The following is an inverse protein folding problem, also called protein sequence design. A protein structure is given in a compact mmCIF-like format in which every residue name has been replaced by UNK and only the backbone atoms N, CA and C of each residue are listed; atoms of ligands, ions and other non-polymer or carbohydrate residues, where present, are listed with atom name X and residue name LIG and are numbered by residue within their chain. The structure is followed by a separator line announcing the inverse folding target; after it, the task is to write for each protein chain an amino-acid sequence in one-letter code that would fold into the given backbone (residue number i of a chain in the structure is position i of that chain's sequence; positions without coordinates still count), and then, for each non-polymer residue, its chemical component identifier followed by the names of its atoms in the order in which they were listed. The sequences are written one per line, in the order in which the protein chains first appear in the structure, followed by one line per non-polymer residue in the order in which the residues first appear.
data_IF_044539006786
#
_entry.id   IF_044539006786
#
_cell.length_a   1.000
_cell.length_b   1.000
_cell.length_c   1.000
_cell.angle_alpha   90.00
_cell.angle_beta   90.00
_cell.angle_gamma   90.00
#
_symmetry.space_group_name_H-M   'P 1'
#
loop_
_entity.id
_entity.type
_entity.pdbx_description
1 polymer ?
#
# COMPACT_ATOMS: atom_id res chain seq x y z
N UNK A 1 -3.21 -6.72 23.26
CA UNK A 1 -1.72 -7.34 22.55
C UNK A 1 -0.72 -7.68 23.29
N UNK A 2 0.08 -8.45 23.15
CA UNK A 2 0.83 -9.55 23.70
C UNK A 2 2.24 -8.28 24.10
N UNK A 3 2.75 -8.42 22.66
CA UNK A 3 4.11 -7.85 21.48
C UNK A 3 3.79 -6.23 22.04
N UNK A 4 4.70 -5.23 22.69
CA UNK A 4 5.10 -4.31 22.63
C UNK A 4 6.03 -3.33 22.04
N UNK A 5 6.04 -1.85 22.03
CA UNK A 5 7.38 -1.30 21.47
C UNK A 5 8.88 -2.02 21.57
N UNK A 6 9.18 -2.33 23.44
CA UNK A 6 10.24 -2.98 23.85
C UNK A 6 10.55 -4.16 23.06
N UNK A 7 9.32 -5.47 22.52
CA UNK A 7 9.74 -6.34 21.83
C UNK A 7 9.59 -6.17 20.36
N UNK A 8 9.20 -5.43 19.64
CA UNK A 8 9.26 -5.19 18.58
C UNK A 8 10.26 -5.23 17.92
N UNK A 9 10.33 -5.84 16.75
CA UNK A 9 11.46 -6.12 15.57
C UNK A 9 11.57 -5.38 14.38
N UNK A 10 12.63 -4.84 13.78
CA UNK A 10 12.33 -3.90 12.52
C UNK A 10 13.84 -4.48 11.78
N UNK A 11 13.22 -4.12 10.49
CA UNK A 11 13.95 -4.53 8.91
C UNK A 11 13.41 -3.54 7.75
N UNK A 12 14.20 -2.58 7.27
CA UNK A 12 14.11 -1.84 6.67
C UNK A 12 15.02 -2.47 5.15
N UNK A 13 14.49 -2.14 4.04
CA UNK A 13 14.72 -2.44 2.63
C UNK A 13 14.84 -1.08 1.95
N UNK A 14 15.49 -1.19 0.56
CA UNK A 14 16.22 -0.43 0.34
C UNK A 14 16.09 -0.49 -1.35
N UNK A 15 15.52 -0.29 -2.50
CA UNK A 15 15.82 -0.36 -3.75
C UNK A 15 16.63 1.01 -4.26
N UNK A 16 17.38 0.77 -5.39
CA UNK A 16 18.08 1.83 -6.32
C UNK A 16 17.44 2.15 -6.49
N UNK A 17 18.16 3.88 -7.29
CA UNK A 17 17.00 4.56 -8.08
C UNK A 17 16.73 3.94 -9.77
N UNK A 18 17.37 3.33 -10.11
CA UNK A 18 17.28 2.66 -11.27
C UNK A 18 16.32 1.18 -10.87
N UNK A 19 15.85 0.83 -10.15
CA UNK A 19 14.46 0.26 -9.47
C UNK A 19 13.25 0.62 -9.06
N UNK A 20 13.74 1.81 -8.52
CA UNK A 20 12.56 3.15 -8.08
C UNK A 20 11.42 3.07 -8.85
N UNK A 21 12.90 4.09 -10.04
CA UNK A 21 12.12 4.55 -11.39
C UNK A 21 10.82 4.31 -11.72
N UNK A 22 10.71 3.27 -12.61
CA UNK A 22 9.94 2.35 -13.05
C UNK A 22 8.23 2.63 -11.95
N UNK A 23 8.84 2.05 -10.78
CA UNK A 23 7.77 2.00 -9.79
C UNK A 23 6.67 3.24 -9.68
N UNK A 24 7.21 4.38 -9.84
CA UNK A 24 7.09 6.18 -9.41
C UNK A 24 6.44 6.44 -11.00
N UNK A 25 7.05 5.88 -12.00
CA UNK A 25 6.40 6.10 -13.35
C UNK A 25 5.73 5.67 -14.17
N UNK A 26 6.52 4.57 -14.55
CA UNK A 26 5.95 3.66 -16.00
C UNK A 26 4.97 2.50 -15.54
N UNK A 27 5.00 1.95 -14.30
CA UNK A 27 4.02 1.16 -14.02
C UNK A 27 2.48 1.61 -13.19
N UNK A 28 2.61 2.77 -12.46
CA UNK A 28 1.17 3.59 -12.56
C UNK A 28 0.54 4.11 -13.36
N UNK A 29 1.40 4.57 -14.34
CA UNK A 29 0.85 5.04 -15.81
C UNK A 29 0.20 3.88 -16.53
N UNK A 30 0.85 2.94 -16.66
CA UNK A 30 0.32 1.63 -17.20
C UNK A 30 -1.15 1.13 -17.36
N UNK A 31 -1.59 1.29 -15.94
CA UNK A 31 -3.18 1.16 -15.63
C UNK A 31 -3.81 2.19 -15.18
N UNK A 32 -3.31 3.21 -15.51
CA UNK A 32 -4.06 4.74 -15.08
C UNK A 32 -4.23 4.63 -13.39
N UNK A 33 -3.42 4.03 -12.50
CA UNK A 33 -2.94 4.01 -10.99
C UNK A 33 -2.22 5.32 -10.15
N UNK A 34 -1.87 4.57 -9.36
CA UNK A 34 -1.19 5.72 -8.34
C UNK A 34 0.21 4.73 -7.75
N UNK A 35 0.91 5.00 -7.36
CA UNK A 35 2.27 4.79 -6.78
C UNK A 35 2.31 3.54 -5.94
N UNK A 36 0.69 4.05 -5.07
CA UNK A 36 0.20 3.42 -3.32
C UNK A 36 -0.46 2.03 -4.00
N UNK A 37 -1.25 2.38 -4.78
CA UNK A 37 -1.91 1.12 -5.64
C UNK A 37 -0.83 0.34 -6.32
N UNK A 38 0.64 0.77 -7.02
CA UNK A 38 1.14 -0.34 -7.25
C UNK A 38 2.23 -1.13 -5.76
N UNK A 39 2.42 -0.36 -5.10
CA UNK A 39 3.38 -0.57 -3.93
C UNK A 39 2.05 -1.80 -3.29
N UNK A 40 0.92 -1.37 -2.95
CA UNK A 40 0.10 -2.06 -2.12
C UNK A 40 -0.10 -3.99 -3.00
N UNK A 41 -0.20 -3.32 -4.38
CA UNK A 41 -0.40 -4.69 -4.93
C UNK A 41 0.76 -5.57 -5.21
N UNK A 42 2.13 -5.06 -5.05
CA UNK A 42 3.19 -5.95 -4.67
C UNK A 42 2.91 -6.51 -3.22
N UNK A 43 2.67 -5.76 -1.99
CA UNK A 43 2.67 -6.75 -0.88
C UNK A 43 1.36 -7.70 -0.94
N UNK A 44 -0.43 -7.59 -1.53
CA UNK A 44 -0.48 -8.06 -1.37
C UNK A 44 -0.58 -9.44 -2.59
N UNK A 45 0.46 -9.36 -3.51
CA UNK A 45 1.21 -10.46 -4.22
C UNK A 45 2.00 -11.59 -3.41
N UNK A 46 2.96 -10.81 -2.60
CA UNK A 46 3.99 -10.73 -1.85
C UNK A 46 3.13 -12.04 -0.52
N UNK A 47 2.01 -11.00 0.13
CA UNK A 47 1.51 -12.04 0.89
C UNK A 47 0.52 -13.49 0.63
N UNK A 48 0.07 -13.06 -0.55
CA UNK A 48 -0.92 -14.16 -1.06
C UNK A 48 0.14 -15.20 -1.61
N UNK A 49 1.30 -15.32 -2.12
CA UNK A 49 2.14 -15.99 -2.56
C UNK A 49 2.63 -16.62 -1.49
N UNK A 50 3.28 -16.32 -0.46
CA UNK A 50 3.41 -16.92 0.75
C UNK A 50 2.58 -17.65 1.52
N UNK A 51 1.00 -17.13 1.74
CA UNK A 51 0.13 -18.10 2.14
C UNK A 51 -0.36 -19.21 1.41
N UNK A 52 -0.13 -19.28 0.04
CA UNK A 52 -0.38 -20.29 -0.71
C UNK A 52 0.63 -21.32 -0.86
N UNK A 53 1.87 -20.51 -0.69
CA UNK A 53 3.12 -22.03 0.27
C UNK A 53 2.95 -22.43 1.10
N UNK A 54 2.96 -21.46 2.18
CA UNK A 54 2.04 -22.33 3.82
C UNK A 54 1.06 -22.88 3.99
N UNK A 55 0.72 -23.26 2.72
CA UNK A 55 -0.40 -24.41 2.54
C UNK A 55 -1.59 -23.08 3.71
N UNK A 56 -2.16 -22.05 3.16
CA UNK A 56 -3.42 -20.99 3.85
C UNK A 56 -3.99 -20.62 2.92
N UNK A 57 -5.19 -20.40 3.17
CA UNK A 57 -6.23 -19.84 2.32
C UNK A 57 -5.70 -18.25 1.00
N UNK A 58 -5.30 -18.25 0.03
CA UNK A 58 -4.72 -17.19 -0.62
C UNK A 58 -6.20 -16.11 -1.46
N UNK A 59 -7.19 -15.80 -0.33
CA UNK A 59 -8.20 -15.78 -0.94
C UNK A 59 -8.49 -13.94 -0.66
N UNK A 60 -7.38 -13.37 -0.55
CA UNK A 60 -7.08 -11.51 -0.64
C UNK A 60 -6.41 -11.88 0.59
N UNK A 61 -6.18 -10.68 1.24
CA UNK A 61 -5.85 -9.34 2.38
C UNK A 61 -6.51 -8.94 3.09
N UNK A 62 -6.75 -9.05 4.34
CA UNK A 62 -7.53 -7.62 5.24
C UNK A 62 -6.38 -6.94 5.59
N UNK A 63 -6.07 -5.53 5.31
CA UNK A 63 -5.33 -4.26 5.58
C UNK A 63 -5.82 -3.54 6.36
N UNK A 64 -5.15 -2.74 7.21
CA UNK A 64 -5.51 -1.83 7.58
C UNK A 64 -4.69 -0.57 7.17
N UNK A 65 -5.29 0.58 6.76
CA UNK A 65 -4.68 1.26 5.84
C UNK A 65 -4.34 2.75 6.28
N UNK A 66 -3.32 3.02 6.46
CA UNK A 66 -3.33 4.85 6.31
C UNK A 66 -3.60 5.94 5.57
N UNK A 67 -3.98 6.66 5.62
CA UNK A 67 -4.06 8.21 4.59
C UNK A 67 -3.86 9.65 5.82
N UNK A 68 -3.66 10.32 4.86
CA UNK A 68 -3.54 11.74 4.94
C UNK A 68 -4.79 12.01 5.83
N UNK A 69 -6.32 11.45 5.84
CA UNK A 69 -7.27 12.13 6.42
C UNK A 69 -7.74 13.99 6.44
N UNK A 70 -7.18 14.53 4.79
CA UNK A 70 -7.10 15.72 4.19
C UNK A 70 -8.19 15.70 3.09
N UNK A 71 -9.49 14.86 4.01
CA UNK A 71 -10.74 15.27 2.80
C UNK A 71 -11.50 16.47 3.08
N UNK A 72 -11.05 17.22 2.04
CA UNK A 72 -11.36 18.97 2.54
C UNK A 72 -12.58 18.91 1.93
N UNK A 73 -12.94 18.27 1.28
CA UNK A 73 -14.55 18.36 -0.06
C UNK A 73 -15.99 17.93 0.95
N UNK A 74 -15.45 17.21 2.46
CA UNK A 74 -16.05 16.78 3.11
C UNK A 74 -16.45 17.85 4.46
N UNK A 75 -16.06 19.30 4.03
CA UNK A 75 -16.46 19.86 5.21
C UNK A 75 -16.05 21.54 4.49
N UNK A 76 -17.39 21.74 4.09
CA UNK A 76 -17.71 22.88 3.38
C UNK A 76 -16.92 24.34 3.76
N UNK A 77 -16.08 24.39 3.35
CA UNK A 77 -14.93 26.17 3.33
C UNK A 77 -14.13 25.42 4.02
N UNK A 78 -13.27 24.05 4.23
CA UNK A 78 -11.72 23.59 4.76
C UNK A 78 -10.69 23.77 3.86
N UNK A 79 -9.68 24.69 4.25
CA UNK A 79 -8.49 24.80 3.57
C UNK A 79 -7.57 23.87 5.10
N UNK A 80 -7.46 22.58 4.27
CA UNK A 80 -6.42 21.96 5.46
C UNK A 80 -5.06 21.95 4.84
N UNK A 81 -4.53 22.54 3.67
CA UNK A 81 -3.23 22.29 2.81
C UNK A 81 -2.24 23.40 3.45
N UNK A 82 -2.20 23.42 4.70
CA UNK A 82 -1.37 24.14 4.96
C UNK A 82 -1.41 24.19 6.85
N UNK A 83 -2.07 22.99 7.36
CA UNK A 83 -3.17 23.16 8.82
C UNK A 83 -2.06 21.95 9.59
N UNK A 84 -1.60 22.30 10.77
CA UNK A 84 -0.68 21.29 11.46
C UNK A 84 -1.42 20.58 12.27
N UNK A 85 -1.20 19.30 12.81
CA UNK A 85 -1.89 18.57 13.23
C UNK A 85 -2.07 17.17 12.96
N UNK A 86 -2.16 16.31 13.79
CA UNK A 86 -2.79 14.34 13.83
C UNK A 86 -4.20 14.55 13.16
N UNK A 87 -3.67 14.39 11.79
CA UNK A 87 -5.06 14.41 10.42
C UNK A 87 -5.39 13.01 9.96
N UNK A 88 -4.31 11.76 10.00
CA UNK A 88 -4.05 10.08 9.61
C UNK A 88 -5.79 9.88 9.75
N UNK A 89 -6.05 9.54 9.04
CA UNK A 89 -6.93 8.43 8.87
C UNK A 89 -7.42 7.02 8.49
N UNK A 90 -7.20 6.00 9.10
CA UNK A 90 -6.80 4.90 9.57
C UNK A 90 -8.51 3.73 9.33
N UNK A 91 -8.52 3.16 7.95
CA UNK A 91 -9.43 2.24 7.92
C UNK A 91 -9.22 0.63 7.44
N UNK A 92 -9.75 -0.36 7.68
CA UNK A 92 -9.76 -1.53 7.39
C UNK A 92 -9.98 -1.57 5.83
N UNK A 93 -9.62 -2.28 5.01
CA UNK A 93 -9.62 -2.85 3.76
C UNK A 93 -9.41 -4.15 3.43
N UNK A 94 -10.22 -4.76 2.60
CA UNK A 94 -10.56 -6.49 2.21
C UNK A 94 -10.04 -6.24 0.77
N UNK A 95 -8.78 -6.70 0.32
CA UNK A 95 -7.92 -6.61 -1.18
C UNK A 95 -8.25 -8.09 -1.55
N UNK A 96 -9.22 -8.30 -2.37
CA UNK A 96 -9.45 -9.46 -2.79
C UNK A 96 -8.90 -10.55 -4.10
N UNK A 97 -8.68 -11.14 -4.41
CA UNK A 97 -8.09 -11.88 -5.23
C UNK A 97 -8.75 -12.73 -6.23
N UNK A 98 -9.93 -12.14 -6.38
CA UNK A 98 -11.09 -12.83 -7.25
C UNK A 98 -10.69 -13.07 -8.72
N UNK A 99 -9.83 -11.97 -9.37
CA UNK A 99 -9.12 -12.29 -10.71
C UNK A 99 -8.32 -12.50 -11.09
N UNK A 100 -7.46 -13.12 -10.19
CA UNK A 100 -6.07 -13.40 -10.30
C UNK A 100 -5.27 -14.52 -8.82
N UNK A 101 -4.48 -15.31 -9.70
CA UNK A 101 -3.91 -15.94 -8.40
C UNK A 101 -2.31 -15.01 -7.67
N UNK A 102 -2.04 -14.83 -6.67
CA UNK A 102 -0.98 -14.24 -6.58
C UNK A 102 0.22 -14.84 -6.77
N UNK A 103 -0.17 -16.35 -6.68
CA UNK A 103 1.57 -17.27 -6.76
C UNK A 103 1.64 -17.20 -8.26
N UNK A 104 0.70 -17.36 -9.09
CA UNK A 104 0.45 -17.15 -10.46
C UNK A 104 1.09 -16.03 -11.36
N UNK A 105 0.81 -14.91 -10.88
CA UNK A 105 1.27 -13.91 -10.97
C UNK A 105 3.01 -13.38 -10.62
N UNK A 106 3.47 -14.21 -9.19
CA UNK A 106 4.28 -13.85 -9.00
C UNK A 106 5.44 -15.23 -9.78
N UNK A 107 4.99 -16.22 -9.85
CA UNK A 107 5.39 -16.95 -11.04
C UNK A 107 5.44 -16.41 -12.87
N UNK A 108 4.80 -15.26 -13.06
CA UNK A 108 4.97 -14.97 -14.29
C UNK A 108 3.97 -15.76 -15.18
N UNK A 109 3.10 -16.49 -15.13
CA UNK A 109 2.55 -17.62 -15.46
C UNK A 109 0.93 -16.80 -15.76
N UNK A 110 0.54 -15.67 -14.96
CA UNK A 110 -0.42 -15.17 -15.11
C UNK A 110 -0.17 -13.39 -15.30
N UNK A 111 -0.81 -12.65 -16.33
CA UNK A 111 -0.84 -11.51 -16.57
C UNK A 111 -0.81 -10.26 -14.88
N UNK A 112 0.32 -9.68 -14.51
CA UNK A 112 0.03 -9.00 -13.67
C UNK A 112 -0.53 -7.90 -13.37
N UNK A 113 -1.37 -7.07 -14.87
CA UNK A 113 -2.36 -5.88 -15.16
C UNK A 113 -3.65 -6.50 -14.53
N UNK A 114 -4.22 -7.33 -14.33
CA UNK A 114 -5.42 -7.78 -13.70
C UNK A 114 -5.25 -7.55 -11.94
N UNK A 115 -4.23 -8.08 -11.41
CA UNK A 115 -3.49 -8.15 -10.22
C UNK A 115 -3.88 -6.19 -9.93
N UNK A 116 -3.46 -5.84 -10.47
CA UNK A 116 -2.93 -3.95 -10.63
C UNK A 116 -4.62 -2.98 -10.40
N UNK A 117 -4.97 -3.95 -11.64
CA UNK A 117 -6.67 -3.34 -12.14
C UNK A 117 -7.01 -3.80 -10.56
N UNK A 118 -7.40 -4.79 -10.14
CA UNK A 118 -8.60 -5.21 -9.13
C UNK A 118 -8.16 -4.65 -8.09
N UNK A 119 -7.01 -4.57 -7.58
CA UNK A 119 -6.30 -3.46 -6.37
C UNK A 119 -6.51 -1.80 -6.49
N UNK A 120 -6.20 -1.81 -7.42
CA UNK A 120 -7.29 -0.23 -8.05
C UNK A 120 -8.53 0.17 -7.34
N UNK A 121 -9.61 -0.83 -8.39
CA UNK A 121 -10.67 -0.71 -7.74
C UNK A 121 -11.26 -0.80 -6.45
N UNK A 122 -10.46 -1.81 -5.82
CA UNK A 122 -10.83 -2.01 -4.36
C UNK A 122 -10.72 -0.40 -3.69
N UNK A 123 -9.58 -0.36 -3.96
CA UNK A 123 -9.08 1.46 -3.26
C UNK A 123 -10.03 2.12 -3.90
N UNK A 124 -10.47 2.59 -4.57
CA UNK A 124 -11.21 2.90 -5.54
C UNK A 124 -13.25 3.32 -5.03
N UNK A 125 -13.04 1.97 -4.84
CA UNK A 125 -14.80 2.02 -4.03
C UNK A 125 -14.64 2.18 -2.64
N UNK A 126 -13.76 2.84 -1.80
CA UNK A 126 -13.74 3.28 -0.56
C UNK A 126 -13.94 4.55 -0.46
N UNK A 127 -15.16 4.65 -0.31
CA UNK A 127 -15.68 6.15 -0.14
C UNK A 127 -14.87 6.87 0.94
N UNK A 128 -14.65 8.38 0.43
CA UNK A 128 -13.89 9.64 0.90
C UNK A 128 -12.40 9.01 1.42
N UNK A 129 -12.04 8.57 0.89
CA UNK A 129 -10.56 7.98 1.77
C UNK A 129 -10.32 7.45 2.74
N UNK A 130 -11.18 6.85 3.34
CA UNK A 130 -11.66 5.94 3.86
C UNK A 130 -12.11 6.56 5.52
N UNK A 131 -12.01 7.62 5.42
CA UNK A 131 -11.96 8.74 6.68
C UNK A 131 -13.44 8.35 7.65
N UNK A 132 -14.36 8.09 7.10
CA UNK A 132 -15.75 7.54 7.68
C UNK A 132 -15.38 6.49 8.69
N UNK A 133 -14.37 5.85 8.18
CA UNK A 133 -14.49 4.09 9.16
C UNK A 133 -13.95 4.89 10.93
N UNK A 134 -13.43 5.88 11.08
CA UNK A 134 -12.77 6.14 12.50
C UNK A 134 -13.78 6.73 12.73
N UNK A 135 -14.70 7.77 12.09
CA UNK A 135 -16.04 8.51 12.45
C UNK A 135 -16.99 7.57 12.96
N UNK A 136 -17.04 6.21 12.28
CA UNK A 136 -18.40 5.08 12.60
C UNK A 136 -17.65 4.24 13.87
N UNK A 137 -16.53 4.41 13.69
CA UNK A 137 -15.76 3.29 14.85
C UNK A 137 -15.70 4.18 16.24
N UNK A 138 -15.49 5.72 16.45
CA UNK A 138 -15.27 6.32 17.40
C UNK A 138 -16.10 7.30 17.83
N UNK A 139 -16.23 7.61 17.09
CA UNK A 139 -17.24 9.59 16.93
C UNK A 139 -19.17 8.78 17.32
N UNK A 140 -19.02 7.56 16.21
CA UNK A 140 -20.78 7.02 16.74
C UNK A 140 -20.96 5.85 17.49
N UNK A 141 -22.13 5.77 18.81
CA UNK A 141 -21.98 5.00 19.63
C UNK A 141 -22.77 3.86 18.67
N UNK A 142 -23.55 4.11 18.08
CA UNK A 142 -24.91 2.78 17.40
C UNK A 142 -24.08 1.84 16.61
N UNK A 143 -22.45 2.82 15.89
CA UNK A 143 -21.87 2.20 15.19
C UNK A 143 -20.30 1.37 15.60
N UNK A 144 -20.59 2.13 16.59
CA UNK A 144 -19.07 1.46 17.61
C UNK A 144 -19.18 -0.08 17.77
N UNK A 145 -20.10 -1.03 17.77
CA UNK A 145 -20.10 -2.34 18.30
C UNK A 145 -19.55 -3.34 16.80
N UNK A 146 -19.86 -2.35 15.96
CA UNK A 146 -19.80 -2.76 14.37
C UNK A 146 -18.08 -3.28 14.46
N UNK A 147 -17.33 -2.27 14.52
CA UNK A 147 -15.17 -2.61 14.85
C UNK A 147 -15.13 -3.24 15.88
N UNK A 148 -15.93 -4.00 17.01
CA UNK A 148 -15.80 -4.73 18.19
C UNK A 148 -14.69 -5.55 17.81
N UNK A 149 -13.70 -6.52 18.62
CA UNK A 149 -12.52 -6.55 18.13
C UNK A 149 -13.03 -8.54 17.58
N UNK A 150 -12.78 -8.80 16.54
CA UNK A 150 -12.67 -9.76 15.75
C UNK A 150 -11.51 -10.07 15.47
N UNK A 151 -10.86 -10.96 14.64
CA UNK A 151 -9.30 -11.11 14.18
C UNK A 151 -9.69 -9.81 13.06
N UNK A 152 -9.01 -8.56 13.87
CA UNK A 152 -8.68 -7.61 13.21
C UNK A 152 -7.62 -7.44 11.55
N UNK A 153 -7.47 -6.72 11.10
CA UNK A 153 -6.15 -6.61 10.20
C UNK A 153 -5.02 -7.12 10.75
N UNK A 154 -4.16 -8.12 10.09
CA UNK A 154 -2.97 -8.06 10.93
C UNK A 154 -1.89 -7.29 10.25
N UNK A 155 -2.06 -6.77 9.52
CA UNK A 155 -0.72 -6.28 8.50
C UNK A 155 -1.68 -4.51 8.14
N UNK A 156 -0.57 -3.75 9.30
CA UNK A 156 -0.83 -2.18 8.73
C UNK A 156 -0.70 -1.90 7.60
N UNK A 157 -0.81 -0.95 6.71
CA UNK A 157 0.02 -0.26 5.53
C UNK A 157 0.37 1.21 5.66
N UNK A 158 1.07 1.49 5.10
CA UNK A 158 1.12 3.28 4.99
C UNK A 158 2.24 3.32 4.24
N UNK A 159 1.91 4.59 3.01
CA UNK A 159 2.49 4.81 2.20
C UNK A 159 2.90 6.55 2.39
N UNK A 160 3.74 6.78 2.62
CA UNK A 160 4.27 8.62 3.31
C UNK A 160 4.40 9.35 2.16
N UNK A 161 4.64 8.74 1.09
CA UNK A 161 4.86 9.42 -0.45
C UNK A 161 6.36 10.00 -0.59
N UNK A 162 6.57 10.97 -1.01
CA UNK A 162 7.58 11.56 -1.38
C UNK A 162 8.22 12.45 -0.37
N UNK A 163 9.39 11.97 0.20
CA UNK A 163 10.04 12.97 1.56
C UNK A 163 10.56 14.01 0.49
N UNK A 164 10.53 15.24 1.02
CA UNK A 164 11.31 16.30 0.27
C UNK A 164 12.58 16.75 0.70
N UNK A 165 12.65 17.00 2.11
CA UNK A 165 13.06 17.56 3.73
C UNK A 165 14.50 17.12 3.33
N UNK A 166 15.00 15.59 2.86
CA UNK A 166 16.50 15.29 3.51
C UNK A 166 17.16 15.81 2.32
N UNK A 167 16.81 16.68 1.63
CA UNK A 167 18.52 16.94 0.55
C UNK A 167 19.11 17.67 1.94
N UNK A 168 20.46 17.70 1.11
CA UNK A 168 21.67 18.41 1.59
C UNK A 168 21.62 19.46 1.27
N UNK A 169 20.88 20.44 1.94
CA UNK A 169 20.48 21.75 1.86
C UNK A 169 21.47 22.87 3.05
N UNK A 170 21.27 24.08 3.33
CA UNK A 170 21.94 25.03 3.80
C UNK A 170 21.18 24.83 5.37
N UNK A 171 19.52 24.11 5.08
CA UNK A 171 18.64 23.91 5.97
C UNK A 171 18.50 22.85 6.33
N UNK A 172 19.33 21.41 5.89
CA UNK A 172 19.00 20.08 5.57
C UNK A 172 18.90 19.60 7.59
N UNK A 173 18.36 18.47 7.50
CA UNK A 173 18.67 17.59 8.83
C UNK A 173 19.93 17.39 9.74
N UNK A 174 20.89 17.62 10.61
CA UNK A 174 21.90 17.57 10.67
C UNK A 174 22.18 16.31 11.17
N UNK A 175 23.33 15.72 10.92
CA UNK A 175 24.16 14.19 10.99
C UNK A 175 23.57 13.70 12.23
N UNK A 176 23.18 14.17 13.43
CA UNK A 176 22.49 13.54 14.74
C UNK A 176 21.12 14.16 14.64
N UNK A 177 20.46 14.39 13.87
CA UNK A 177 19.05 14.64 13.77
C UNK A 177 18.19 13.58 14.78
N UNK A 178 18.42 12.24 14.10
CA UNK A 178 18.12 10.92 14.46
C UNK A 178 18.31 10.64 16.24
N UNK A 179 19.32 10.81 16.52
CA UNK A 179 19.76 11.44 18.42
C UNK A 179 18.43 11.59 18.77
N UNK A 180 17.60 12.72 18.08
CA UNK A 180 16.38 13.67 19.08
C UNK A 180 14.88 13.06 18.56
N UNK A 181 15.41 11.83 17.90
CA UNK A 181 14.03 11.29 17.37
C UNK A 181 12.88 10.76 19.00
N UNK A 182 11.48 11.60 18.54
CA UNK A 182 11.00 10.78 19.97
C UNK A 182 11.04 9.52 19.61
N UNK A 183 11.06 8.48 21.22
CA UNK A 183 10.73 7.36 21.01
C UNK A 183 9.89 7.05 21.81
N UNK A 184 8.88 5.98 21.27
CA UNK A 184 7.39 5.82 21.96
C UNK A 184 8.00 4.99 23.19
N UNK A 185 6.56 5.06 23.83
CA UNK A 185 6.94 4.33 25.08
C UNK A 185 7.33 3.09 25.02
N UNK A 186 8.78 1.95 25.81
CA UNK A 186 8.51 0.89 25.79
C UNK A 186 7.32 -0.09 25.85
N UNK A 187 6.75 0.40 26.63
CA UNK A 187 5.29 -0.84 27.46
C UNK A 187 4.26 -0.27 25.96
N UNK A 188 4.44 0.67 25.66
CA UNK A 188 3.22 1.01 24.41
C UNK A 188 3.06 -1.03 23.83
N UNK A 189 1.74 -0.95 23.43
CA UNK A 189 1.21 -2.12 23.10
C UNK A 189 1.34 -1.58 21.70
N UNK A 190 2.04 -3.16 20.68
CA UNK A 190 2.11 -2.84 19.47
C UNK A 190 0.64 -3.00 18.70
N UNK A 191 0.49 -1.97 17.77
CA UNK A 191 -1.36 -1.44 17.03
C UNK A 191 -1.48 -3.36 16.00
N UNK A 192 0.01 -3.45 15.18
CA UNK A 192 -0.81 -4.76 14.49
C UNK A 192 0.27 -5.94 14.96
N UNK A 193 0.09 -7.17 14.26
CA UNK A 193 1.06 -7.95 14.58
C UNK A 193 2.64 -7.55 13.19
N UNK A 194 2.18 -7.06 12.31
CA UNK A 194 2.83 -6.54 11.12
C UNK A 194 2.26 -5.01 10.63
N UNK A 195 3.88 -4.12 10.67
CA UNK A 195 3.37 -3.20 9.88
C UNK A 195 4.21 -2.53 9.06
N UNK A 196 4.32 -2.33 8.19
CA UNK A 196 4.58 -2.03 6.79
C UNK A 196 4.90 -0.13 6.31
N UNK A 197 5.64 0.77 6.43
CA UNK A 197 5.83 2.13 6.61
C UNK A 197 6.83 1.97 5.36
N UNK A 198 6.01 2.40 4.15
CA UNK A 198 6.55 2.73 2.87
C UNK A 198 7.25 4.46 2.31
N UNK A 199 7.90 4.69 1.59
CA UNK A 199 8.21 6.17 1.49
C UNK A 199 9.48 6.25 0.22
N UNK A 200 9.38 7.18 -0.27
CA UNK A 200 10.58 7.96 -1.19
C UNK A 200 11.36 9.01 -0.81
N UNK A 201 12.26 8.67 -0.79
CA UNK A 201 13.82 9.30 -0.09
C UNK A 201 14.77 9.95 -1.28
N UNK A 202 15.14 10.91 -1.39
CA UNK A 202 15.87 12.04 -2.36
C UNK A 202 17.55 11.07 -1.90
N UNK A 203 17.79 10.20 -2.44
CA UNK A 203 18.98 9.78 -2.44
C UNK A 203 20.27 10.74 -3.71
N UNK A 204 21.74 10.67 -3.14
CA UNK A 204 22.18 11.18 -3.79
C UNK A 204 22.22 10.58 -5.80
N UNK A 205 21.51 9.04 -5.73
CA UNK A 205 21.62 8.98 -7.25
C UNK A 205 20.55 8.73 -8.43
N UNK A 206 19.33 9.43 -7.25
CA UNK A 206 17.94 10.21 -7.59
C UNK A 206 16.49 9.29 -6.40
N UNK A 207 15.56 9.20 -6.87
CA UNK A 207 14.49 9.00 -5.50
C UNK A 207 14.91 7.29 -5.14
N UNK A 208 14.85 7.10 -4.16
CA UNK A 208 14.74 5.48 -3.82
C UNK A 208 13.82 5.12 -3.04
N UNK A 209 13.23 4.24 -3.27
CA UNK A 209 11.89 3.50 -2.69
C UNK A 209 12.87 2.85 -1.16
N UNK A 210 11.80 3.21 0.12
CA UNK A 210 12.45 2.45 1.10
C UNK A 210 11.33 1.76 2.10
N UNK A 211 11.51 0.86 2.23
CA UNK A 211 10.25 0.20 3.06
C UNK A 211 10.47 -0.48 4.73
N UNK A 212 10.61 0.18 5.92
CA UNK A 212 10.15 -0.39 6.61
C UNK A 212 9.70 -1.74 7.49
N UNK A 213 9.43 -2.44 7.74
CA UNK A 213 8.54 -3.58 8.20
C UNK A 213 8.98 -3.62 10.05
N UNK A 214 8.06 -3.47 10.71
CA UNK A 214 8.22 -3.70 12.06
C UNK A 214 6.56 -4.29 12.39
N UNK A 215 7.46 -5.65 13.54
CA UNK A 215 6.63 -6.35 13.47
C UNK A 215 6.64 -6.94 15.27
N UNK A 216 5.32 -7.82 15.95
CA UNK A 216 5.27 -7.83 16.75
C UNK A 216 6.68 -9.07 17.06
N UNK A 217 7.93 -9.32 17.76
CA UNK A 217 8.60 -10.14 17.64
C UNK A 217 8.93 -11.53 18.44
N UNK A 218 7.42 -11.03 19.45
CA UNK A 218 7.50 -12.72 20.01
C UNK A 218 6.40 -13.24 19.01
N UNK A 219 5.66 -12.81 18.38
CA UNK A 219 4.16 -13.35 17.42
C UNK A 219 4.73 -13.49 16.36
N UNK A 220 5.70 -12.89 15.81
CA UNK A 220 6.19 -13.59 14.24
C UNK A 220 7.75 -13.81 14.00
N UNK A 221 8.12 -14.92 13.72
CA UNK A 221 9.61 -15.20 13.26
C UNK A 221 10.12 -13.81 12.26
N UNK A 222 11.26 -13.67 12.69
CA UNK A 222 12.28 -12.94 11.83
C UNK A 222 12.41 -13.70 10.28
N UNK A 223 12.03 -14.94 9.98
CA UNK A 223 12.28 -15.85 8.84
C UNK A 223 11.13 -15.33 8.15
N UNK A 224 9.38 -15.39 8.58
CA UNK A 224 8.64 -14.97 7.98
C UNK A 224 8.27 -13.63 7.58
N UNK A 225 8.85 -12.71 8.28
CA UNK A 225 9.26 -11.40 7.98
C UNK A 225 10.16 -11.20 6.55
N UNK A 226 11.42 -11.68 6.48
CA UNK A 226 12.11 -12.17 6.02
C UNK A 226 11.53 -12.40 4.02
N UNK A 227 11.18 -13.84 4.31
CA UNK A 227 10.45 -14.24 3.43
C UNK A 227 9.18 -13.06 2.59
N UNK A 228 8.41 -12.67 3.46
CA UNK A 228 7.97 -11.38 2.95
C UNK A 228 8.04 -10.05 2.64
N UNK A 229 9.26 -9.55 3.09
CA UNK A 229 10.33 -8.31 2.75
C UNK A 229 10.98 -8.58 1.50
N UNK A 230 11.08 -10.11 1.11
CA UNK A 230 11.88 -10.42 -0.24
C UNK A 230 10.74 -10.61 -1.21
N UNK A 231 9.60 -11.43 -0.64
CA UNK A 231 8.90 -11.55 -1.80
C UNK A 231 8.19 -10.15 -2.31
N UNK A 232 8.16 -9.33 -1.73
CA UNK A 232 7.52 -7.60 -2.01
C UNK A 232 8.80 -7.17 -2.55
N UNK A 233 9.75 -7.19 -2.41
CA UNK A 233 10.75 -6.71 -3.11
C UNK A 233 10.74 -7.34 -4.58
N UNK A 234 10.59 -9.01 -4.99
CA UNK A 234 10.32 -9.36 -5.82
C UNK A 234 9.75 -9.29 -6.86
N UNK A 235 8.21 -8.97 -6.21
CA UNK A 235 6.39 -8.37 -6.59
C UNK A 235 6.98 -7.26 -7.75
N UNK A 236 8.08 -6.42 -6.43
CA UNK A 236 8.42 -4.38 -7.15
C UNK A 236 8.97 -5.00 -8.49
N UNK A 237 10.02 -5.97 -8.28
CA UNK A 237 10.56 -5.98 -9.70
C UNK A 237 9.84 -6.53 -10.88
N UNK A 238 9.10 -7.63 -10.09
CA UNK A 238 7.96 -8.09 -11.08
C UNK A 238 7.44 -7.19 -11.36
N UNK A 239 7.03 -6.30 -11.46
CA UNK A 239 5.69 -5.01 -11.54
C UNK A 239 6.30 -3.99 -12.91
N UNK A 240 7.64 -3.65 -12.39
CA UNK A 240 8.54 -2.75 -12.51
C UNK A 240 9.04 -4.11 -14.06
N UNK A 241 9.44 -5.13 -14.07
CA UNK A 241 9.43 -5.59 -15.87
C UNK A 241 8.79 -5.74 -16.61
N UNK A 242 7.00 -6.01 -15.80
CA UNK A 242 5.95 -6.25 -16.56
C UNK A 242 5.50 -4.95 -17.72
N UNK A 243 5.73 -3.53 -16.81
CA UNK A 243 5.46 -2.26 -17.75
C UNK A 243 6.48 -1.60 -18.93
N UNK A 244 7.69 -2.45 -18.40
CA UNK A 244 9.22 -2.93 -19.22
C UNK A 244 8.63 -3.21 -20.87
N UNK A 245 8.00 -4.34 -20.71
CA UNK A 245 7.39 -4.87 -21.75
C UNK A 245 6.98 -4.72 -22.42
N UNK A 246 6.50 -3.56 -22.11
CA UNK A 246 5.43 -2.42 -23.12
C UNK A 246 3.61 -2.88 -22.95
N UNK A 247 3.42 -3.37 -21.88
CA UNK A 247 2.56 -4.17 -21.08
C UNK A 247 1.77 -2.95 -20.63
N UNK A 248 0.48 -2.60 -21.23
CA UNK A 248 -0.55 -1.92 -20.56
C UNK A 248 -1.78 -2.68 -20.34
N UNK A 249 -2.22 -2.77 -19.18
CA UNK A 249 -3.54 -3.24 -18.37
C UNK A 249 -5.07 -2.62 -18.72
N UNK A 250 -4.84 -1.67 -19.70
CA UNK A 250 -5.85 -0.73 -20.06
C UNK A 250 -6.80 -0.30 -19.08
N UNK A 251 -7.79 0.52 -19.42
CA UNK A 251 -8.29 1.28 -18.47
C UNK A 251 -9.60 0.65 -17.58
N UNK A 252 -9.62 1.04 -15.53
CA UNK A 252 -10.66 0.73 -15.27
C UNK A 252 -12.00 1.29 -15.50
N UNK A 253 -13.19 0.83 -14.30
CA UNK A 253 -14.28 1.37 -14.43
C UNK A 253 -14.34 3.10 -13.69
N UNK A 254 -13.09 2.98 -12.74
CA UNK A 254 -12.68 4.53 -12.22
C UNK A 254 -12.00 5.63 -12.93
N UNK A 255 -11.91 4.66 -14.29
CA UNK A 255 -11.15 6.46 -15.32
C UNK A 255 -12.30 6.59 -15.63
N UNK A 256 -13.38 6.32 -15.73
CA UNK A 256 -14.52 6.72 -17.17
C UNK A 256 -15.58 7.69 -16.08
N UNK A 257 -15.41 8.35 -15.72
CA UNK A 257 -16.67 9.53 -15.20
C UNK A 257 -17.45 9.80 -15.63
N UNK A 258 -17.70 9.70 -16.83
CA UNK A 258 -18.96 9.63 -17.82
C UNK A 258 -20.26 9.01 -17.97
N UNK A 259 -19.69 7.48 -17.73
CA UNK A 259 -20.01 6.01 -17.86
C UNK A 259 -19.71 4.93 -17.26
N UNK A 260 -21.39 4.75 -16.91
CA UNK A 260 -21.14 3.47 -16.11
C UNK A 260 -20.93 2.26 -16.96
N UNK A 261 -19.72 1.44 -17.29
CA UNK A 261 -19.30 0.78 -17.43
C UNK A 261 -18.13 -0.31 -16.68
N UNK A 262 -18.87 -1.65 -16.89
CA UNK A 262 -18.18 -2.89 -16.05
C UNK A 262 -16.85 -2.91 -16.64
N UNK A 263 -15.73 -3.28 -15.80
CA UNK A 263 -14.73 -3.91 -16.99
C UNK A 263 -14.62 -4.79 -17.51
N UNK A 264 -15.42 -5.41 -17.74
CA UNK A 264 -15.69 -6.51 -19.21
C UNK A 264 -16.08 -6.19 -20.58
N UNK A 265 -16.83 -4.46 -20.03
CA UNK A 265 -17.33 -4.05 -21.30
C UNK A 265 -16.30 -3.17 -21.59
N UNK A 266 -15.45 -2.41 -20.73
CA UNK A 266 -13.96 -1.71 -21.18
C UNK A 266 -13.04 -2.78 -22.26
N UNK A 267 -12.97 -3.63 -21.35
CA UNK A 267 -12.04 -5.17 -22.00
C UNK A 267 -12.78 -5.23 -23.40
N UNK A 268 -14.16 -5.68 -23.66
CA UNK A 268 -14.45 -5.65 -25.24
C UNK A 268 -14.51 -4.91 -25.40
N UNK A 269 -14.13 -3.01 -25.59
CA UNK A 269 -14.21 -2.12 -26.06
C UNK A 269 -12.88 -1.72 -26.39
N UNK A 270 -11.87 -2.03 -25.75
CA UNK A 270 -10.38 -2.34 -26.35
C UNK A 270 -9.73 -3.21 -27.13
N UNK A 271 -10.42 -4.42 -26.77
CA UNK A 271 -9.81 -5.33 -28.05
C UNK A 271 -10.88 -4.98 -28.97
N UNK A 272 -12.17 -4.75 -29.37
CA UNK A 272 -12.64 -4.09 -30.76
C UNK A 272 -12.03 -2.98 -30.97
N UNK A 273 -11.69 -2.13 -30.20
CA UNK A 273 -10.42 -0.49 -30.87
C UNK A 273 -9.16 -1.54 -31.60
N UNK A 274 -7.70 -2.56 -30.79
CA UNK A 274 -7.12 -2.95 -31.40
C UNK A 274 -7.29 -3.74 -32.59
N UNK A 275 -8.84 -4.67 -32.32
CA UNK A 275 -8.79 -5.49 -34.05
C UNK A 275 -9.13 -4.25 -35.16
N UNK A 276 -9.04 -3.18 -35.08
CA UNK A 276 -9.43 -2.35 -36.11
C UNK A 276 -8.12 -1.85 -36.53
N UNK A 277 -7.39 -1.58 -35.82
CA UNK A 277 -5.86 -0.87 -36.27
C UNK A 277 -5.12 -2.26 -36.63
#
# INVERSE_FOLDING_TARGET
ARDTVATARRRTVRLSPERTEPLLSAVPQAFHGTVNDTLLTALVLAVGAWAARSGRPADGLTVELEGHGREQDLVPGADLTRTVGWLTSVYPLRLTADGYDPAAVVAGTQDAGTALKEIKERLRDVPDGGIGAGLLRYANAATAGLFAPGAGPEILWNYLGRQTARTQSVWGPAAEADALAVRPDPGMPLSHPLAVDAEVENGPGGPELAATFVWAGEALSPDTVDELADGWLAALDLLAAWAAGGSSAGHTPSDLDLLDLDQNQITMLEEMWRAQQ
#
